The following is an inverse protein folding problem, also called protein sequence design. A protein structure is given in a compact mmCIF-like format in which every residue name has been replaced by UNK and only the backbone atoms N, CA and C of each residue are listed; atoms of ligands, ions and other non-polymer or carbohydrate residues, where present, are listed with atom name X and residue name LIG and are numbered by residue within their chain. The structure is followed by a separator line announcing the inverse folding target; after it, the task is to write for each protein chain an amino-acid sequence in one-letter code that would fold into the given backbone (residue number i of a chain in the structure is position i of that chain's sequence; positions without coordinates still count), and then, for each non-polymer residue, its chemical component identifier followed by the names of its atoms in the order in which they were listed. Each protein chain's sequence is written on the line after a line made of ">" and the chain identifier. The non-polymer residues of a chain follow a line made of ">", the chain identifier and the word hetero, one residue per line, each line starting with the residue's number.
data_IF_883859798652
#
_entry.id   IF_883859798652
#
_cell.length_a   1.000
_cell.length_b   1.000
_cell.length_c   1.000
_cell.angle_alpha   90.00
_cell.angle_beta   90.00
_cell.angle_gamma   90.00
#
_symmetry.space_group_name_H-M   'P 1'
#
loop_
_entity.id
_entity.type
_entity.pdbx_description
1 polymer ?
#
# COMPACT_ATOMS: atom_id res chain seq x y z
N UNK A 1 -33.70 37.98 30.74
CA UNK A 1 -32.33 38.36 30.59
C UNK A 1 -31.42 37.52 31.24
N UNK A 2 -30.66 36.26 31.18
CA UNK A 2 -30.17 35.64 31.27
C UNK A 2 -28.62 35.98 32.24
N UNK A 3 -28.38 35.80 33.01
CA UNK A 3 -26.83 36.83 33.54
C UNK A 3 -25.84 35.75 33.21
N UNK A 4 -24.78 36.19 32.34
CA UNK A 4 -23.60 35.49 31.94
C UNK A 4 -22.32 35.80 32.78
N UNK A 5 -22.58 35.64 33.96
CA UNK A 5 -21.67 35.65 35.23
C UNK A 5 -21.48 34.08 36.10
N UNK A 6 -21.42 33.08 35.60
CA UNK A 6 -20.32 32.34 36.26
C UNK A 6 -19.57 31.43 35.35
N UNK A 7 -18.50 31.60 34.84
CA UNK A 7 -17.16 31.05 34.54
C UNK A 7 -15.93 31.43 35.82
N UNK A 8 -15.85 30.19 35.92
CA UNK A 8 -14.78 30.25 37.28
C UNK A 8 -13.76 29.44 36.24
N UNK A 9 -12.33 29.97 35.83
CA UNK A 9 -11.21 29.46 35.61
C UNK A 9 -10.57 28.45 37.16
N UNK A 10 -10.66 26.79 36.64
CA UNK A 10 -10.06 25.95 37.47
C UNK A 10 -8.74 25.98 37.35
N UNK A 11 -7.57 26.22 38.15
CA UNK A 11 -6.38 26.18 38.20
C UNK A 11 -5.97 24.90 37.62
N UNK A 12 -6.36 24.16 36.86
CA UNK A 12 -5.95 22.59 36.42
C UNK A 12 -5.02 23.72 34.82
N UNK A 13 -4.10 23.86 34.72
CA UNK A 13 -3.04 24.09 33.92
C UNK A 13 -2.87 22.93 32.58
N UNK A 14 -4.09 22.55 31.93
CA UNK A 14 -3.65 21.60 30.85
C UNK A 14 -2.60 22.54 30.01
N UNK A 15 -1.22 21.63 29.76
CA UNK A 15 -0.33 21.88 29.26
C UNK A 15 -0.90 20.99 27.78
N UNK A 16 -0.76 22.28 26.69
CA UNK A 16 -1.39 21.72 25.81
C UNK A 16 0.07 21.76 24.53
N UNK A 17 -0.02 20.44 24.41
CA UNK A 17 1.42 20.01 24.34
C UNK A 17 1.21 20.00 22.53
N UNK A 18 1.19 21.65 22.03
CA UNK A 18 1.71 21.92 20.63
C UNK A 18 2.64 21.22 19.96
N UNK A 19 2.05 20.43 19.16
CA UNK A 19 3.18 19.15 18.17
C UNK A 19 3.63 20.18 17.03
N UNK A 20 4.74 20.41 16.51
CA UNK A 20 5.22 21.22 15.70
C UNK A 20 4.28 21.34 14.26
N UNK A 21 3.17 21.83 14.19
CA UNK A 21 2.78 21.78 13.25
C UNK A 21 3.86 22.15 12.16
N UNK A 22 4.34 21.29 11.11
CA UNK A 22 5.05 21.23 9.91
C UNK A 22 4.40 22.21 8.82
N UNK A 23 4.44 23.47 9.27
CA UNK A 23 3.84 24.11 8.34
C UNK A 23 4.55 24.08 6.69
N UNK A 24 3.38 23.42 6.09
CA UNK A 24 3.48 22.98 4.59
C UNK A 24 3.00 24.61 4.16
N UNK A 25 4.59 25.03 3.80
CA UNK A 25 4.30 26.53 3.22
C UNK A 25 4.14 26.06 1.95
N UNK A 26 2.81 26.20 1.65
CA UNK A 26 1.34 26.24 0.71
C UNK A 26 0.40 25.47 0.82
N UNK A 27 -0.62 25.61 0.37
CA UNK A 27 -1.76 24.37 0.24
C UNK A 27 -1.21 23.63 -0.35
N UNK A 28 -0.81 22.31 -0.07
CA UNK A 28 -0.15 21.35 -0.46
C UNK A 28 -1.30 20.78 -1.11
N UNK A 29 -1.47 20.50 -2.16
CA UNK A 29 -2.25 19.55 -3.17
C UNK A 29 -1.68 18.54 -2.36
N UNK A 30 -2.60 17.42 -1.70
CA UNK A 30 -2.24 16.75 -1.19
C UNK A 30 -2.99 15.27 -2.27
N UNK A 31 -3.38 15.72 -3.51
CA UNK A 31 -4.14 15.05 -5.00
C UNK A 31 -2.68 14.41 -4.94
N UNK A 32 -1.79 14.24 -5.09
CA UNK A 32 -0.27 13.74 -5.60
C UNK A 32 0.69 13.32 -4.17
N UNK A 33 0.27 12.77 -3.42
CA UNK A 33 1.05 12.47 -2.28
C UNK A 33 0.83 10.70 -1.73
N UNK A 34 2.04 10.06 -1.45
CA UNK A 34 1.36 8.98 -1.05
C UNK A 34 2.35 9.14 0.15
N UNK A 35 2.18 7.74 1.46
CA UNK A 35 2.68 7.53 2.48
C UNK A 35 3.06 6.15 2.41
N UNK A 36 4.17 6.28 2.82
CA UNK A 36 4.33 4.22 3.17
C UNK A 36 5.78 4.35 4.51
N UNK A 37 5.31 2.87 4.58
CA UNK A 37 5.86 2.63 5.99
C UNK A 37 6.69 0.68 5.69
N UNK A 38 8.25 0.74 5.77
CA UNK A 38 8.50 -0.69 5.60
C UNK A 38 8.20 -1.72 6.78
N UNK A 39 7.52 -2.59 6.04
CA UNK A 39 7.36 -4.05 7.07
C UNK A 39 8.23 -5.11 7.82
N UNK A 40 8.79 -3.86 8.54
CA UNK A 40 10.06 -4.25 9.35
C UNK A 40 9.94 -3.38 10.58
N UNK A 41 10.55 -4.34 11.85
CA UNK A 41 10.99 -3.74 13.16
C UNK A 41 12.48 -3.16 13.08
N UNK A 42 12.85 -3.06 12.08
CA UNK A 42 14.40 -2.62 12.04
C UNK A 42 14.21 -1.34 11.75
N UNK A 43 15.70 -0.44 11.98
CA UNK A 43 15.70 0.78 11.49
C UNK A 43 16.21 0.80 10.07
N UNK A 44 15.74 1.74 9.10
CA UNK A 44 16.22 2.25 8.08
C UNK A 44 16.99 2.89 7.89
N UNK A 45 17.95 2.57 7.05
CA UNK A 45 19.16 3.49 6.49
C UNK A 45 18.26 4.93 5.71
N UNK A 46 17.43 5.97 6.10
CA UNK A 46 16.85 6.84 5.63
C UNK A 46 17.30 7.75 4.02
N UNK A 47 18.52 8.22 4.49
CA UNK A 47 19.16 8.92 3.38
C UNK A 47 19.78 8.03 2.12
N UNK A 48 19.61 6.52 2.69
CA UNK A 48 20.31 5.44 1.63
C UNK A 48 19.23 5.22 0.63
N UNK A 49 17.84 4.94 1.44
CA UNK A 49 16.86 4.40 1.10
C UNK A 49 16.67 5.80 0.39
N UNK A 50 16.01 6.70 0.24
CA UNK A 50 15.52 7.87 0.20
C UNK A 50 16.07 8.13 -1.63
N UNK A 51 17.55 8.25 -1.97
CA UNK A 51 18.46 7.75 -2.70
C UNK A 51 18.37 6.77 -3.70
N UNK A 52 18.28 5.90 -3.08
CA UNK A 52 17.98 4.46 -3.60
C UNK A 52 16.33 4.46 -4.47
N UNK A 53 15.44 5.29 -3.91
CA UNK A 53 14.08 4.80 -4.40
C UNK A 53 14.07 5.55 -4.90
N UNK A 54 14.43 7.02 -5.45
CA UNK A 54 14.38 8.19 -5.95
C UNK A 54 15.03 7.67 -7.57
N UNK A 55 16.38 7.03 -7.63
CA UNK A 55 17.11 6.07 -8.41
C UNK A 55 16.13 4.96 -8.97
N UNK A 56 15.44 4.04 -8.56
CA UNK A 56 14.85 3.00 -9.14
C UNK A 56 13.55 3.62 -9.17
N UNK A 57 12.55 4.14 -8.86
CA UNK A 57 11.34 4.56 -9.08
C UNK A 57 11.59 5.47 -10.82
N UNK A 58 12.47 6.16 -11.05
CA UNK A 58 13.02 7.17 -12.06
C UNK A 58 11.74 8.08 -12.29
N UNK A 59 11.04 8.99 -11.37
CA UNK A 59 10.15 9.94 -11.86
C UNK A 59 10.46 10.56 -12.86
N UNK A 60 9.71 10.62 -14.15
CA UNK A 60 9.51 11.67 -15.42
C UNK A 60 10.10 13.29 -14.99
N UNK A 61 9.65 13.18 -13.77
CA UNK A 61 9.37 15.34 -12.98
C UNK A 61 9.77 14.35 -12.02
N UNK A 62 10.27 15.69 -10.48
CA UNK A 62 10.64 15.73 -9.42
C UNK A 62 9.84 15.20 -8.67
N UNK A 63 10.67 14.58 -7.62
CA UNK A 63 9.85 13.84 -6.60
C UNK A 63 10.65 14.00 -5.02
N UNK A 64 9.93 14.18 -3.97
CA UNK A 64 10.54 14.73 -3.09
C UNK A 64 10.24 13.73 -1.90
N UNK A 65 10.91 13.46 -1.41
CA UNK A 65 10.95 12.23 0.15
C UNK A 65 11.51 12.81 1.00
N UNK A 66 10.31 13.09 2.09
CA UNK A 66 10.88 13.34 3.47
C UNK A 66 10.29 12.08 4.74
N UNK A 67 10.77 12.11 5.65
CA UNK A 67 10.71 11.00 6.90
C UNK A 67 9.82 12.32 7.88
N UNK A 68 8.12 11.83 7.82
CA UNK A 68 7.02 13.02 8.29
C UNK A 68 7.14 12.34 10.14
N UNK A 69 7.26 11.17 10.55
CA UNK A 69 7.39 10.39 11.61
C UNK A 69 8.58 9.05 11.62
N UNK A 70 8.40 8.70 12.51
CA UNK A 70 9.71 7.76 12.56
C UNK A 70 9.34 6.38 11.86
N UNK A 71 10.20 5.92 10.76
CA UNK A 71 9.42 5.26 10.13
C UNK A 71 8.40 5.61 9.05
N UNK A 72 8.17 6.96 9.26
CA UNK A 72 7.00 7.16 7.94
C UNK A 72 7.66 8.01 6.92
N UNK A 73 7.30 7.84 6.08
CA UNK A 73 7.68 8.29 4.90
C UNK A 73 6.85 8.89 3.74
N UNK A 74 7.05 10.36 3.51
CA UNK A 74 5.53 11.00 2.33
C UNK A 74 6.59 10.95 0.95
N UNK A 75 5.74 10.87 -0.18
CA UNK A 75 6.54 10.84 -0.99
C UNK A 75 5.61 11.84 -2.01
N UNK A 76 5.11 12.90 -2.24
CA UNK A 76 5.18 13.75 -2.92
C UNK A 76 5.83 14.18 -4.38
N UNK A 77 4.65 13.99 -4.93
CA UNK A 77 4.71 13.55 -6.68
C UNK A 77 4.49 14.80 -7.34
N UNK A 78 5.18 15.76 -8.45
CA UNK A 78 4.64 16.75 -9.25
C UNK A 78 3.79 16.49 -10.38
N UNK A 79 3.80 14.95 -10.92
CA UNK A 79 3.34 13.90 -11.60
C UNK A 79 2.38 13.19 -11.04
N UNK A 80 1.17 13.32 -11.98
CA UNK A 80 -0.12 11.62 -11.55
C UNK A 80 0.28 11.01 -12.52
N UNK A 81 1.04 10.81 -13.45
CA UNK A 81 1.28 9.60 -14.03
C UNK A 81 2.58 9.24 -13.34
N UNK A 82 3.94 9.85 -12.50
CA UNK A 82 4.40 8.80 -12.19
C UNK A 82 3.91 8.08 -10.70
N UNK A 83 2.84 9.11 -9.69
CA UNK A 83 2.72 8.13 -9.38
C UNK A 83 1.98 6.88 -9.49
N UNK A 84 0.97 6.76 -10.38
CA UNK A 84 0.37 6.38 -10.82
C UNK A 84 1.09 4.95 -11.32
N UNK A 85 2.14 4.95 -11.86
CA UNK A 85 3.34 4.02 -12.66
C UNK A 85 4.01 3.78 -11.42
N UNK A 86 4.48 4.13 -10.38
CA UNK A 86 4.85 3.51 -9.04
C UNK A 86 3.72 2.62 -8.35
N UNK A 87 2.41 3.33 -8.34
CA UNK A 87 1.23 2.23 -7.25
C UNK A 87 1.36 0.94 -8.70
N UNK A 88 0.99 0.97 -9.89
CA UNK A 88 0.88 -0.36 -10.52
C UNK A 88 2.38 -1.19 -10.74
N UNK A 89 3.36 -0.51 -10.51
CA UNK A 89 4.65 -1.37 -11.45
C UNK A 89 5.13 -2.22 -9.42
N UNK A 90 5.00 -1.96 -8.45
CA UNK A 90 5.01 -2.35 -7.08
C UNK A 90 4.61 -4.00 -6.67
N UNK A 91 4.71 -4.74 -5.80
CA UNK A 91 5.27 -3.91 -4.70
C UNK A 91 6.75 -3.72 -4.79
N UNK A 92 7.17 -2.80 -3.53
CA UNK A 92 8.71 -2.29 -4.03
C UNK A 92 9.10 -2.61 -2.62
N UNK A 93 10.77 -2.96 -2.48
CA UNK A 93 11.47 -3.32 -1.79
C UNK A 93 12.77 -2.24 -1.41
N UNK A 94 13.13 -2.30 0.14
CA UNK A 94 14.53 -1.40 -0.04
C UNK A 94 15.01 -2.53 0.97
N UNK A 95 16.52 -3.22 0.95
CA UNK A 95 17.17 -3.90 1.99
C UNK A 95 16.33 -5.29 2.05
N UNK A 96 15.37 -5.66 1.15
CA UNK A 96 14.74 -7.33 1.44
C UNK A 96 13.68 -6.65 2.40
N UNK A 97 13.17 -4.96 2.86
CA UNK A 97 12.03 -4.78 3.59
C UNK A 97 10.56 -4.49 2.71
N UNK A 98 9.88 -4.96 2.75
CA UNK A 98 8.71 -4.35 2.01
C UNK A 98 8.06 -3.33 2.54
N UNK A 99 7.86 -1.80 1.06
CA UNK A 99 7.25 -0.74 1.46
C UNK A 99 6.10 -0.98 1.42
N UNK A 100 5.34 -0.79 2.07
CA UNK A 100 3.94 -0.48 2.07
C UNK A 100 3.41 1.00 1.90
N UNK A 101 2.72 0.94 0.80
CA UNK A 101 2.44 2.87 0.25
C UNK A 101 0.93 2.71 0.21
N UNK A 102 0.55 3.94 0.53
CA UNK A 102 -1.02 4.42 0.59
C UNK A 102 -0.84 5.70 -0.22
N UNK A 103 -2.17 6.39 -0.86
CA UNK A 103 -2.56 7.47 -1.34
C UNK A 103 -3.66 8.19 -0.02
N UNK A 104 -2.71 9.78 0.21
CA UNK A 104 -3.48 10.37 0.96
C UNK A 104 -4.34 11.35 0.49
N UNK A 105 -5.24 10.89 1.50
CA UNK A 105 -6.92 11.34 0.72
C UNK A 105 -6.80 12.89 0.64
N UNK A 106 -7.64 13.85 -0.11
CA UNK A 106 -7.25 14.93 -0.60
C UNK A 106 -7.66 16.11 1.14
N UNK A 107 -8.00 15.53 1.56
CA UNK A 107 -7.79 16.18 3.30
C UNK A 107 -7.83 15.46 4.14
N UNK A 108 -6.98 14.38 3.91
CA UNK A 108 -6.86 13.33 5.01
C UNK A 108 -5.48 13.76 5.73
N UNK A 109 -5.17 13.07 6.92
CA UNK A 109 -3.80 13.49 7.64
C UNK A 109 -3.10 12.45 7.20
N UNK A 110 -1.75 12.71 6.78
CA UNK A 110 -0.44 11.61 5.89
C UNK A 110 -0.44 10.77 7.04
N UNK A 111 -0.41 11.11 8.62
CA UNK A 111 -0.05 10.44 9.46
C UNK A 111 -0.90 8.87 10.08
N UNK A 112 -2.06 9.11 9.46
CA UNK A 112 -3.37 8.69 10.12
C UNK A 112 -3.77 7.80 8.90
N UNK A 113 -2.92 7.54 7.86
CA UNK A 113 -3.31 6.89 6.74
C UNK A 113 -3.10 5.15 6.82
N UNK A 114 -4.01 3.96 7.06
CA UNK A 114 -3.76 3.01 7.39
C UNK A 114 -2.69 2.40 5.89
N UNK A 115 -1.91 1.78 6.66
CA UNK A 115 -0.87 0.95 6.15
C UNK A 115 -0.70 -0.53 5.87
N UNK A 116 -1.96 -1.02 5.71
CA UNK A 116 -1.93 -2.90 5.90
C UNK A 116 -2.07 -3.38 4.51
N UNK A 117 -2.06 -2.89 3.55
CA UNK A 117 -2.62 -3.76 2.20
C UNK A 117 -1.64 -3.33 1.05
N UNK A 118 -0.73 -4.42 0.23
CA UNK A 118 -0.09 -4.41 -0.42
C UNK A 118 -0.28 -5.30 -2.26
N UNK A 119 -0.78 -4.12 -3.19
CA UNK A 119 -0.60 -5.34 -4.38
C UNK A 119 0.31 -6.26 -4.68
N UNK A 120 0.11 -7.61 -5.04
CA UNK A 120 1.14 -8.46 -5.35
C UNK A 120 0.62 -9.11 -6.37
N UNK A 121 1.53 -9.49 -7.27
CA UNK A 121 1.15 -10.33 -8.46
C UNK A 121 1.30 -11.76 -8.10
N UNK A 122 0.42 -13.02 -7.85
CA UNK A 122 0.27 -13.63 -7.90
C UNK A 122 0.30 -15.03 -9.08
N UNK A 123 0.76 -16.04 -8.78
CA UNK A 123 0.99 -16.99 -9.89
C UNK A 123 -0.08 -18.58 -9.64
N UNK A 124 -0.59 -18.60 -10.24
CA UNK A 124 -2.06 -19.71 -10.18
C UNK A 124 -1.22 -21.20 -10.78
N UNK A 125 -0.75 -21.75 -10.35
CA UNK A 125 -0.39 -23.00 -10.87
C UNK A 125 -1.31 -24.23 -10.91
N UNK A 126 -1.21 -25.35 -11.58
CA UNK A 126 -1.63 -26.44 -11.54
C UNK A 126 -3.43 -26.32 -12.06
N UNK A 127 -3.79 -25.42 -12.71
CA UNK A 127 -5.02 -25.11 -12.78
C UNK A 127 -5.57 -26.58 -14.43
N UNK A 128 -6.92 -26.81 -14.03
CA UNK A 128 -7.21 -28.09 -14.96
C UNK A 128 -7.21 -26.71 -16.44
N UNK A 129 -7.08 -27.42 -18.12
CA UNK A 129 -7.20 -26.75 -19.41
C UNK A 129 -8.55 -26.45 -19.18
N UNK A 130 -8.59 -25.06 -19.63
CA UNK A 130 -10.08 -24.13 -20.04
C UNK A 130 -10.27 -23.37 -18.44
N UNK A 131 -9.48 -23.22 -17.23
CA UNK A 131 -9.86 -23.00 -15.68
C UNK A 131 -9.24 -21.65 -16.06
N UNK A 132 -8.68 -21.15 -17.43
CA UNK A 132 -7.54 -20.11 -16.99
C UNK A 132 -9.02 -19.08 -17.68
N UNK A 133 -9.59 -18.41 -16.99
CA UNK A 133 -10.27 -17.02 -17.42
C UNK A 133 -10.40 -16.15 -16.00
N UNK A 134 -10.68 -14.82 -16.60
CA UNK A 134 -10.67 -14.16 -15.60
C UNK A 134 -11.92 -14.13 -14.87
N UNK A 135 -12.68 -14.83 -14.66
CA UNK A 135 -13.76 -14.95 -14.01
C UNK A 135 -13.40 -15.98 -13.29
N UNK A 136 -12.70 -16.96 -13.19
CA UNK A 136 -11.80 -18.26 -12.09
C UNK A 136 -10.88 -17.21 -11.70
N UNK A 137 -9.97 -16.43 -12.40
CA UNK A 137 -8.82 -15.70 -11.66
C UNK A 137 -9.42 -14.71 -10.70
N UNK A 138 -10.05 -13.84 -10.70
CA UNK A 138 -11.57 -13.19 -9.74
C UNK A 138 -11.80 -13.55 -8.68
N UNK A 139 -12.57 -14.94 -8.69
CA UNK A 139 -13.01 -15.83 -7.65
C UNK A 139 -12.10 -16.05 -6.85
N UNK A 140 -10.31 -16.50 -7.55
CA UNK A 140 -9.37 -17.36 -6.87
C UNK A 140 -8.39 -16.03 -6.13
N UNK A 141 -8.36 -14.58 -6.82
CA UNK A 141 -7.88 -13.29 -5.83
C UNK A 141 -8.75 -13.25 -4.95
N UNK A 142 -10.35 -13.35 -4.95
CA UNK A 142 -10.92 -12.65 -4.18
C UNK A 142 -11.02 -13.78 -2.38
N UNK A 143 -10.81 -14.67 -3.09
CA UNK A 143 -10.38 -15.98 -1.87
C UNK A 143 -8.90 -15.46 -0.66
N UNK A 144 -8.11 -15.34 -1.44
CA UNK A 144 -7.09 -14.86 -1.24
C UNK A 144 -6.91 -13.69 -0.62
N UNK A 145 -7.62 -12.20 -1.16
CA UNK A 145 -7.19 -10.54 -0.95
C UNK A 145 -8.24 -10.18 -1.63
N UNK A 146 -8.39 -8.81 -2.29
CA UNK A 146 -9.00 -8.46 -3.42
C UNK A 146 -8.51 -8.24 -4.77
N UNK A 147 -9.49 -8.97 -5.39
CA UNK A 147 -9.08 -9.05 -6.43
C UNK A 147 -8.67 -7.04 -7.35
N UNK A 148 -7.52 -7.09 -8.42
CA UNK A 148 -7.15 -5.82 -8.54
C UNK A 148 -7.01 -6.00 -10.32
N UNK A 149 -6.51 -7.15 -10.41
CA UNK A 149 -6.37 -7.43 -12.22
C UNK A 149 -5.99 -8.44 -12.64
N UNK A 150 -6.56 -9.06 -13.46
CA UNK A 150 -6.44 -10.14 -14.58
C UNK A 150 -5.32 -9.98 -15.54
N UNK A 151 -4.15 -10.70 -15.77
CA UNK A 151 -3.24 -10.68 -16.81
C UNK A 151 -3.94 -11.31 -18.21
N UNK A 152 -4.47 -10.73 -18.49
CA UNK A 152 -4.88 -10.94 -20.32
C UNK A 152 -3.86 -11.70 -21.31
N UNK A 153 -2.75 -10.61 -20.89
CA UNK A 153 -1.63 -10.80 -21.92
C UNK A 153 -0.50 -12.38 -21.87
N UNK A 154 -0.59 -12.30 -19.84
CA UNK A 154 -0.07 -13.63 -20.19
C UNK A 154 -0.81 -14.91 -20.22
N UNK A 155 -2.29 -14.94 -19.43
CA UNK A 155 -3.31 -15.90 -19.30
C UNK A 155 -3.92 -16.63 -20.81
N UNK A 156 -3.38 -15.46 -21.92
CA UNK A 156 -4.32 -16.24 -23.42
C UNK A 156 -3.24 -16.95 -23.74
N UNK A 157 -1.55 -16.98 -23.65
CA UNK A 157 -0.50 -17.65 -24.28
C UNK A 157 -0.99 -19.09 -23.87
N UNK A 158 -1.03 -19.87 -24.70
CA UNK A 158 -0.91 -21.42 -24.73
C UNK A 158 0.19 -22.21 -24.07
N UNK A 159 1.41 -21.25 -24.16
CA UNK A 159 2.42 -21.53 -23.75
C UNK A 159 3.14 -21.47 -21.88
N UNK A 160 2.02 -20.33 -21.33
CA UNK A 160 1.98 -20.01 -19.99
C UNK A 160 1.40 -21.35 -19.41
N UNK A 161 1.66 -21.58 -17.90
CA UNK A 161 1.61 -23.40 -16.97
C UNK A 161 0.71 -22.69 -15.77
N UNK A 162 0.52 -21.60 -15.85
CA UNK A 162 -0.04 -21.10 -14.83
C UNK A 162 -0.80 -19.57 -15.33
N UNK A 163 -1.60 -19.28 -14.87
CA UNK A 163 -2.56 -18.41 -14.65
C UNK A 163 -1.77 -16.78 -13.64
N UNK A 164 -1.89 -15.99 -14.36
CA UNK A 164 -1.59 -14.39 -12.93
C UNK A 164 -2.42 -13.20 -13.43
N UNK A 165 -2.35 -13.36 -11.70
CA UNK A 165 -3.69 -12.12 -10.83
C UNK A 165 -3.16 -11.22 -10.05
N UNK A 166 -3.51 -10.37 -9.78
CA UNK A 166 -3.02 -9.06 -8.97
C UNK A 166 -3.88 -8.71 -8.15
N UNK A 167 -3.41 -8.92 -7.00
CA UNK A 167 -4.59 -9.61 -5.66
C UNK A 167 -3.95 -8.47 -4.65
N UNK A 168 -4.53 -7.68 -3.84
CA UNK A 168 -4.37 -6.56 -2.92
C UNK A 168 -4.32 -7.12 -1.48
N UNK A 169 -3.06 -7.98 -0.98
CA UNK A 169 -2.89 -8.52 0.50
C UNK A 169 -3.15 -7.66 1.28
N UNK A 170 -4.19 -7.84 2.74
CA UNK A 170 -3.29 -8.07 3.87
C UNK A 170 -2.32 -8.36 4.96
N UNK A 171 -1.50 -7.28 4.72
CA UNK A 171 0.13 -8.06 5.39
C UNK A 171 -0.09 -8.14 6.82
N UNK A 172 -1.41 -7.86 7.99
CA UNK A 172 -1.45 -7.98 8.91
C UNK A 172 -1.90 -9.54 9.37
N UNK A 173 -1.95 -10.44 8.16
CA UNK A 173 -3.26 -11.43 8.47
C UNK A 173 -2.14 -12.83 7.38
N UNK A 174 -1.85 -14.15 8.14
CA UNK A 174 -0.86 -15.18 7.77
C UNK A 174 -1.32 -15.47 5.94
N UNK A 175 -0.92 -15.86 5.23
CA UNK A 175 -1.35 -16.02 3.75
C UNK A 175 -1.81 -17.49 4.14
N UNK A 176 -3.23 -17.92 3.04
CA UNK A 176 -3.55 -18.60 3.50
C UNK A 176 -2.71 -19.67 2.38
N UNK A 177 -2.76 -20.80 2.65
CA UNK A 177 -2.11 -21.95 2.26
C UNK A 177 -3.41 -22.76 1.71
N UNK A 178 -3.45 -23.02 0.20
CA UNK A 178 -5.06 -24.11 -0.77
C UNK A 178 -3.76 -25.02 -0.20
N UNK A 179 -5.23 -26.27 0.40
CA UNK A 179 -4.83 -27.82 0.36
C UNK A 179 -5.49 -27.78 -0.86
N UNK A 180 -4.61 -29.09 -2.06
CA UNK A 180 -5.49 -29.75 -2.89
C UNK A 180 -6.04 -30.90 -2.34
N UNK A 181 -7.34 -31.00 -2.43
CA UNK A 181 -7.63 -32.17 -2.04
C UNK A 181 -7.39 -32.87 -2.63
N UNK A 182 -6.89 -33.71 -2.48
CA UNK A 182 -6.62 -35.54 -2.82
C UNK A 182 -8.15 -36.20 -3.06
N UNK A 183 -8.52 -35.96 -4.33
CA UNK A 183 -9.80 -37.05 -4.43
C UNK A 183 -9.47 -38.67 -3.63
N UNK A 184 -10.29 -38.89 -2.41
CA UNK A 184 -10.62 -39.99 -1.82
C UNK A 184 -10.78 -40.81 -2.93
N UNK A 185 -10.10 -41.57 -3.60
CA UNK A 185 -10.42 -42.86 -4.62
C UNK A 185 -10.63 -43.89 -2.95
N UNK A 186 -12.13 -44.53 -3.00
CA UNK A 186 -13.21 -45.12 -2.16
C UNK A 186 -13.76 -45.60 -3.04
N UNK A 187 -14.03 -46.62 -3.92
CA UNK A 187 -13.49 -47.57 -4.14
C UNK A 187 -14.77 -48.66 -4.30
N UNK A 188 -14.78 -49.09 -5.23
CA UNK A 188 -15.69 -50.22 -5.99
C UNK A 188 -17.19 -50.58 -4.91
#
# INVERSE_FOLDING_TARGET
>A
MASLHQLSLSNEEVELELHPVITLTQPSNLNLLLVGRFLTNRPIRSYMMMEKIKTFWNPVREMRIEEIEPGLYSFQFTHHLDMQRILKKGPWYFDNHLLMLNVVPANGNPNQVALQFVPFWIQVHDLPTGFMSEKVGKDIANHIGEFLEYDAKNNSNFLHTYMRIRVLLDVTKPLKRLKKNQKTRRGV
#
